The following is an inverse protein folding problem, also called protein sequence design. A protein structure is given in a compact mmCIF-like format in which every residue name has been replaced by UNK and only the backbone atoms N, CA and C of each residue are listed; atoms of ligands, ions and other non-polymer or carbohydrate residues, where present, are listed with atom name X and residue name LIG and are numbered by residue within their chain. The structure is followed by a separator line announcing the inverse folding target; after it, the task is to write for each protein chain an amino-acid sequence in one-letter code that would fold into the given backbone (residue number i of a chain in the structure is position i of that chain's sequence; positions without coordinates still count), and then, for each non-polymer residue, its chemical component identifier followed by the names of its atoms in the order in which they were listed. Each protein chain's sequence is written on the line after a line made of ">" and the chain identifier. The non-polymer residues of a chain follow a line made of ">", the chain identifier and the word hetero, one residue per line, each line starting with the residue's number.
data_IF_410864455383
#
_entry.id   IF_410864455383
#
_cell.length_a   1.000
_cell.length_b   1.000
_cell.length_c   1.000
_cell.angle_alpha   90.00
_cell.angle_beta   90.00
_cell.angle_gamma   90.00
#
_symmetry.space_group_name_H-M   'P 1'
#
loop_
_entity.id
_entity.type
_entity.pdbx_description
1 polymer ?
#
# COMPACT_ATOMS: atom_id res chain seq x y z
N UNK A 1 5.39 18.33 -5.77
CA UNK A 1 4.99 17.47 -4.63
C UNK A 1 5.36 15.75 -5.09
N UNK A 2 5.42 15.31 -3.98
CA UNK A 2 5.99 13.97 -4.54
C UNK A 2 5.03 12.65 -3.74
N UNK A 3 4.59 11.56 -4.82
CA UNK A 3 3.47 10.83 -4.54
C UNK A 3 4.45 9.46 -4.62
N UNK A 4 4.43 8.88 -3.05
CA UNK A 4 5.21 7.14 -3.41
C UNK A 4 3.37 6.06 -3.35
N UNK A 5 3.56 5.50 -4.44
CA UNK A 5 2.55 4.55 -4.93
C UNK A 5 3.55 3.17 -3.90
N UNK A 6 2.74 2.61 -2.61
CA UNK A 6 3.30 1.37 -2.13
C UNK A 6 2.35 0.38 -2.26
N UNK A 7 2.70 -1.36 -2.13
CA UNK A 7 1.95 -2.13 -2.35
C UNK A 7 2.87 -3.61 -2.56
N UNK A 8 1.70 -4.43 -3.10
CA UNK A 8 2.37 -5.82 -3.86
C UNK A 8 2.22 -5.91 -5.24
N UNK A 9 2.13 -7.16 -5.88
CA UNK A 9 1.88 -7.43 -7.58
C UNK A 9 0.91 -6.68 -7.91
N UNK A 10 -0.37 -6.24 -7.22
CA UNK A 10 -1.60 -5.24 -8.17
C UNK A 10 -0.99 -4.01 -8.48
N UNK A 11 -0.64 -3.30 -7.24
CA UNK A 11 0.31 -2.41 -7.62
C UNK A 11 1.32 -2.18 -8.60
N UNK A 12 1.70 -3.23 -8.66
CA UNK A 12 3.01 -3.21 -9.36
C UNK A 12 2.37 -3.31 -11.17
N UNK A 13 1.42 -4.11 -11.66
CA UNK A 13 1.21 -5.10 -12.23
C UNK A 13 -0.21 -3.86 -13.27
N UNK A 14 -0.64 -3.50 -12.02
CA UNK A 14 -2.32 -3.05 -12.48
C UNK A 14 -2.10 -1.36 -12.43
N UNK A 15 -1.31 -0.85 -12.03
CA UNK A 15 -1.08 0.68 -12.10
C UNK A 15 -0.19 0.92 -13.07
N UNK A 16 -0.84 1.44 -14.53
CA UNK A 16 -0.25 2.41 -15.51
C UNK A 16 0.95 3.47 -15.33
N UNK A 17 2.22 2.97 -14.59
CA UNK A 17 2.64 3.84 -14.10
C UNK A 17 2.98 5.41 -14.93
N UNK A 18 3.21 5.55 -16.14
CA UNK A 18 3.17 6.05 -16.82
C UNK A 18 1.97 7.47 -17.00
N UNK A 19 1.01 6.42 -17.11
CA UNK A 19 -0.62 6.95 -17.12
C UNK A 19 -0.78 7.81 -16.09
N UNK A 20 -0.33 7.06 -14.55
CA UNK A 20 -0.98 8.01 -13.45
C UNK A 20 0.08 8.81 -13.32
N UNK A 21 1.44 9.22 -13.84
CA UNK A 21 2.11 10.22 -13.66
C UNK A 21 1.18 11.17 -15.01
N UNK A 22 0.38 11.21 -15.68
CA UNK A 22 0.28 12.22 -17.08
C UNK A 22 -1.14 12.25 -16.49
N UNK A 23 -1.96 11.71 -15.59
CA UNK A 23 -3.29 11.73 -14.75
C UNK A 23 -3.38 12.85 -14.08
N UNK A 24 -1.99 12.71 -12.77
CA UNK A 24 -1.51 13.82 -11.80
C UNK A 24 -1.48 14.78 -12.66
N UNK A 25 -0.63 14.96 -13.33
CA UNK A 25 0.17 16.39 -14.16
C UNK A 25 2.03 16.31 -14.09
N UNK A 26 2.63 16.72 -14.74
CA UNK A 26 3.80 17.09 -15.04
C UNK A 26 4.39 17.22 -13.56
N UNK A 27 4.09 17.97 -12.84
CA UNK A 27 4.52 18.58 -10.95
C UNK A 27 4.22 18.12 -9.93
N UNK A 28 3.79 16.75 -9.91
CA UNK A 28 3.65 15.47 -9.42
C UNK A 28 4.90 15.01 -9.64
N UNK A 29 5.49 13.97 -8.97
CA UNK A 29 6.64 12.76 -8.52
C UNK A 29 5.91 11.96 -8.60
N UNK A 30 5.94 10.59 -9.95
CA UNK A 30 5.16 9.60 -8.86
C UNK A 30 5.98 8.46 -9.19
N UNK A 31 6.27 8.13 -7.59
CA UNK A 31 7.21 6.88 -7.31
C UNK A 31 6.32 5.69 -6.70
N UNK A 32 7.10 4.33 -7.58
CA UNK A 32 6.19 3.33 -7.21
C UNK A 32 7.73 2.33 -6.47
N UNK A 33 7.10 1.80 -5.05
CA UNK A 33 7.47 0.90 -4.55
C UNK A 33 7.11 -0.14 -4.11
N UNK A 34 6.84 -1.33 -5.18
CA UNK A 34 5.79 -2.53 -4.95
C UNK A 34 6.27 -3.63 -5.02
N UNK A 35 6.43 -4.34 -3.82
CA UNK A 35 6.88 -5.39 -3.75
C UNK A 35 6.01 -6.77 -3.82
N UNK A 36 5.96 -8.07 -4.71
CA UNK A 36 5.44 -8.69 -4.94
C UNK A 36 4.63 -9.93 -3.29
N UNK A 37 3.80 -10.26 -3.33
CA UNK A 37 3.56 -11.39 -2.14
C UNK A 37 3.42 -10.32 -0.53
N UNK A 38 3.43 -8.98 -0.66
CA UNK A 38 3.76 -8.82 0.26
C UNK A 38 1.89 -7.91 0.90
N UNK A 39 1.88 -7.49 2.43
CA UNK A 39 0.36 -7.17 2.61
C UNK A 39 0.96 -6.12 3.83
N UNK A 40 -0.37 -5.90 4.66
CA UNK A 40 0.19 -4.60 5.93
C UNK A 40 1.35 -4.83 6.67
N UNK A 41 1.66 -5.64 7.06
CA UNK A 41 3.17 -5.62 8.20
C UNK A 41 4.46 -5.86 7.23
N UNK A 42 4.67 -5.68 6.05
CA UNK A 42 5.56 -5.80 5.28
C UNK A 42 5.73 -4.20 4.82
N UNK A 43 4.61 -3.68 4.58
CA UNK A 43 4.49 -2.05 3.96
C UNK A 43 4.85 -1.44 5.42
N UNK A 44 4.17 -1.38 6.13
CA UNK A 44 4.24 -0.92 7.89
C UNK A 44 5.67 -0.89 7.72
N UNK A 45 6.34 -1.91 7.74
CA UNK A 45 8.22 -1.69 8.59
C UNK A 45 9.19 -1.45 7.19
N UNK A 46 8.62 -1.62 5.87
CA UNK A 46 8.97 -0.92 4.60
C UNK A 46 9.03 0.48 4.91
N UNK A 47 7.78 0.85 5.63
CA UNK A 47 7.40 2.88 5.18
C UNK A 47 8.24 3.20 6.37
N UNK A 48 8.27 2.60 7.54
CA UNK A 48 9.23 2.90 8.68
C UNK A 48 10.79 2.95 7.63
N UNK A 49 11.39 2.32 7.25
CA UNK A 49 12.87 1.89 6.72
C UNK A 49 13.16 3.13 5.26
N UNK A 50 12.02 3.33 4.75
CA UNK A 50 11.78 4.49 3.52
C UNK A 50 11.87 6.00 4.55
N UNK A 51 11.10 5.58 5.29
CA UNK A 51 11.19 7.36 5.93
C UNK A 51 12.62 7.49 6.89
N UNK A 52 13.37 6.51 7.64
CA UNK A 52 14.78 6.30 8.11
C UNK A 52 15.25 6.71 7.53
N UNK A 53 15.72 6.04 6.50
CA UNK A 53 16.13 6.61 5.33
C UNK A 53 16.26 7.95 4.14
N UNK A 54 15.23 8.63 4.73
CA UNK A 54 15.25 10.21 4.84
C UNK A 54 14.22 10.42 3.50
N UNK A 55 13.90 9.97 2.69
CA UNK A 55 12.49 10.04 2.22
C UNK A 55 11.56 10.72 2.40
N UNK A 56 10.83 11.71 1.93
CA UNK A 56 9.47 12.65 2.58
C UNK A 56 8.61 12.90 1.65
N UNK A 57 8.22 11.54 1.05
CA UNK A 57 6.74 11.84 0.30
C UNK A 57 5.80 12.63 0.88
N UNK A 58 4.76 13.56 -0.22
CA UNK A 58 3.75 14.32 0.33
C UNK A 58 2.63 13.39 1.06
N UNK A 59 2.24 12.33 0.01
CA UNK A 59 2.02 10.95 -0.21
C UNK A 59 2.08 10.21 -0.16
N UNK A 60 1.61 9.04 0.59
CA UNK A 60 2.11 7.63 0.62
C UNK A 60 0.39 6.66 0.35
N UNK A 61 0.63 6.20 -0.94
CA UNK A 61 -0.70 5.66 -1.75
C UNK A 61 -0.46 4.17 -1.24
N UNK A 62 -1.39 3.56 -0.46
CA UNK A 62 -1.39 1.83 -0.49
C UNK A 62 -2.16 1.30 -0.98
N UNK A 63 -1.99 0.40 -2.41
CA UNK A 63 -2.57 -0.82 -2.52
C UNK A 63 -2.91 -2.04 -2.29
N UNK A 64 -4.08 -2.24 -1.81
CA UNK A 64 -3.88 -3.78 -1.93
C UNK A 64 -5.67 -4.27 -1.59
N UNK A 65 -6.13 -5.63 -2.20
CA UNK A 65 -7.48 -5.98 -1.47
C UNK A 65 -7.40 -6.06 0.11
N UNK A 66 -8.53 -6.02 0.84
CA UNK A 66 -8.44 -5.93 1.98
C UNK A 66 -7.68 -7.44 2.42
N UNK A 67 -7.94 -8.04 2.39
CA UNK A 67 -7.23 -8.94 2.55
C UNK A 67 -5.40 -8.81 3.26
N UNK A 68 -5.26 -8.25 1.93
CA UNK A 68 -3.87 -7.75 1.75
C UNK A 68 -3.62 -7.02 3.84
N UNK A 69 -4.54 -5.89 3.63
CA UNK A 69 -4.53 -4.98 4.80
C UNK A 69 -4.60 -5.59 6.31
N UNK A 70 -5.12 -6.81 6.26
CA UNK A 70 -5.77 -7.73 7.25
C UNK A 70 -5.10 -8.85 7.60
N UNK A 71 -3.99 -8.80 6.82
CA UNK A 71 -3.43 -10.48 6.84
C UNK A 71 -2.36 -10.27 8.28
N UNK A 72 -2.41 -11.10 9.00
CA UNK A 72 -1.59 -10.98 10.22
C UNK A 72 0.11 -11.80 9.82
N UNK A 73 0.35 -11.79 9.02
CA UNK A 73 1.91 -11.82 8.55
C UNK A 73 2.40 -11.26 7.36
N UNK A 74 3.72 -11.36 7.22
CA UNK A 74 4.78 -10.91 6.11
C UNK A 74 4.90 -12.30 5.18
N UNK A 75 5.86 -11.51 3.97
CA UNK A 75 7.14 -12.23 3.27
C UNK A 75 8.10 -12.79 3.70
N UNK A 76 8.41 -14.16 5.21
CA UNK A 76 8.84 -14.45 5.42
C UNK A 76 10.36 -13.77 5.73
N UNK A 77 11.61 -14.35 5.55
CA UNK A 77 12.56 -14.10 4.95
C UNK A 77 12.77 -13.06 4.58
N UNK A 78 12.36 -12.54 3.08
CA UNK A 78 12.68 -11.79 2.04
C UNK A 78 11.93 -10.57 3.17
N UNK A 79 10.95 -10.55 3.56
CA UNK A 79 10.74 -9.19 4.59
C UNK A 79 12.24 -8.67 5.29
N UNK A 80 12.16 -9.49 6.01
CA UNK A 80 13.67 -9.77 7.46
C UNK A 80 14.82 -9.48 6.11
N UNK A 81 14.90 -9.45 5.48
CA UNK A 81 16.60 -8.30 4.60
C UNK A 81 15.90 -7.15 4.19
N UNK A 82 15.06 -7.13 2.86
CA UNK A 82 14.77 -6.02 2.40
C UNK A 82 13.59 -5.18 2.91
N UNK A 83 12.87 -5.41 3.73
CA UNK A 83 11.79 -4.14 4.60
C UNK A 83 11.79 -3.94 5.45
N UNK A 84 12.59 -4.88 6.75
CA UNK A 84 12.66 -4.79 7.89
C UNK A 84 13.93 -3.95 8.08
N UNK A 85 13.91 -3.14 9.05
CA UNK A 85 15.42 -2.33 10.15
C UNK A 85 15.20 -2.79 11.34
N UNK A 86 16.98 -2.76 11.22
CA UNK A 86 17.07 -4.07 12.43
C UNK A 86 16.85 -2.83 13.96
N UNK A 87 16.20 -1.92 13.94
CA UNK A 87 15.40 -1.97 15.47
C UNK A 87 14.46 -2.28 15.62
N UNK A 88 13.62 -2.54 14.30
CA UNK A 88 12.02 -2.83 14.44
C UNK A 88 11.82 -4.39 14.71
N UNK A 89 13.10 -5.19 14.43
CA UNK A 89 12.72 -6.90 13.89
C UNK A 89 12.12 -7.82 15.46
N UNK A 90 12.20 -7.11 16.55
CA UNK A 90 11.59 -7.74 17.37
C UNK A 90 10.35 -7.23 17.59
N UNK A 91 9.89 -6.42 17.32
CA UNK A 91 8.41 -5.52 17.17
C UNK A 91 7.90 -6.70 16.14
N UNK A 92 8.33 -6.71 15.09
CA UNK A 92 7.86 -6.80 13.43
C UNK A 92 7.50 -8.33 14.18
N UNK A 93 8.89 -9.38 14.74
CA UNK A 93 8.77 -10.69 15.22
C UNK A 93 7.40 -10.77 16.06
N UNK A 94 7.54 -9.80 17.38
CA UNK A 94 6.46 -9.86 18.09
C UNK A 94 5.11 -10.22 17.46
N UNK A 95 4.69 -8.76 16.50
CA UNK A 95 3.32 -8.69 16.03
C UNK A 95 3.11 -9.83 14.96
N UNK A 96 4.04 -10.86 14.51
CA UNK A 96 3.70 -11.88 13.71
C UNK A 96 3.63 -13.04 14.18
N UNK A 97 3.37 -13.01 15.89
CA UNK A 97 3.42 -14.07 16.26
C UNK A 97 4.92 -15.48 16.54
N UNK A 98 6.11 -15.14 16.20
CA UNK A 98 7.12 -15.66 15.83
C UNK A 98 7.45 -16.12 16.71
N UNK A 99 7.65 -17.78 16.31
CA UNK A 99 8.43 -18.77 17.44
C UNK A 99 10.29 -18.18 17.63
N UNK A 100 10.70 -18.88 18.28
CA UNK A 100 12.28 -18.85 18.67
C UNK A 100 12.82 -19.05 16.69
N UNK A 101 12.53 -20.38 16.59
CA UNK A 101 13.12 -20.84 15.13
C UNK A 101 12.74 -19.34 13.82
N UNK A 102 11.42 -18.69 13.70
CA UNK A 102 11.43 -17.36 13.32
C UNK A 102 12.02 -16.62 13.39
N UNK A 103 12.54 -15.99 14.69
CA UNK A 103 13.14 -15.37 15.28
C UNK A 103 14.26 -15.34 14.90
N UNK A 104 15.09 -17.00 15.05
CA UNK A 104 16.40 -16.87 14.08
C UNK A 104 16.78 -16.93 12.64
N UNK A 105 15.13 -16.88 12.11
CA UNK A 105 15.54 -17.07 10.91
C UNK A 105 15.84 -15.70 10.79
N UNK A 106 15.01 -14.88 11.02
CA UNK A 106 14.58 -13.25 10.94
C UNK A 106 16.09 -12.59 10.96
N UNK A 107 16.77 -12.83 12.14
CA UNK A 107 18.25 -12.52 12.43
C UNK A 107 18.87 -12.34 11.53
N UNK A 108 18.98 -14.22 10.65
CA UNK A 108 20.30 -14.45 10.15
C UNK A 108 19.79 -13.65 8.76
N UNK A 109 18.85 -13.79 8.30
CA UNK A 109 18.07 -12.85 6.61
C UNK A 109 18.26 -11.67 6.96
N UNK A 110 18.40 -10.82 8.24
CA UNK A 110 19.15 -9.59 7.96
C UNK A 110 20.06 -9.61 7.89
N UNK A 111 21.00 -9.74 8.26
CA UNK A 111 22.55 -10.17 7.83
C UNK A 111 23.09 -10.70 6.65
N UNK A 112 22.23 -11.45 5.92
CA UNK A 112 22.34 -12.47 4.63
C UNK A 112 21.43 -12.21 3.53
N UNK A 113 21.55 -11.30 2.48
CA UNK A 113 20.71 -11.40 1.52
C UNK A 113 20.53 -12.36 0.49
N UNK A 114 21.27 -13.65 0.81
CA UNK A 114 21.28 -15.11 0.81
C UNK A 114 19.95 -15.95 1.51
N UNK A 115 20.71 -15.37 2.58
CA UNK A 115 19.58 -16.10 3.21
C UNK A 115 17.98 -15.78 3.24
N UNK A 116 18.41 -14.36 3.11
CA UNK A 116 17.05 -13.56 3.01
C UNK A 116 16.01 -13.80 1.37
N UNK A 117 16.78 -13.93 0.07
CA UNK A 117 16.21 -14.46 -0.73
C UNK A 117 16.22 -15.71 -1.19
N UNK A 118 16.16 -17.20 0.17
CA UNK A 118 16.56 -18.16 -0.01
C UNK A 118 14.91 -19.22 -1.26
N UNK A 119 14.30 -18.65 -0.43
CA UNK A 119 12.99 -18.73 -0.85
C UNK A 119 12.64 -18.75 -2.19
N UNK A 120 13.09 -17.61 -2.76
CA UNK A 120 12.77 -16.93 -4.88
C UNK A 120 14.10 -17.76 -5.11
N UNK A 121 14.86 -18.01 -4.49
CA UNK A 121 16.19 -18.47 -5.06
C UNK A 121 15.96 -20.25 -5.36
N UNK A 122 15.01 -20.82 -4.54
CA UNK A 122 14.57 -22.16 -4.80
C UNK A 122 12.92 -22.34 -5.21
N UNK A 123 12.22 -21.38 -5.66
CA UNK A 123 11.25 -21.11 -6.55
C UNK A 123 12.25 -21.43 -7.94
N UNK A 124 12.68 -20.46 -8.22
CA UNK A 124 13.66 -19.96 -9.44
C UNK A 124 14.10 -21.22 -9.47
N UNK A 125 14.89 -21.94 -9.01
CA UNK A 125 15.89 -22.94 -9.37
C UNK A 125 14.39 -24.67 -9.53
N UNK A 126 13.54 -24.50 -8.72
CA UNK A 126 12.74 -25.69 -8.97
C UNK A 126 12.17 -25.57 -10.31
N UNK A 127 11.97 -24.41 -10.35
CA UNK A 127 10.64 -23.82 -11.94
C UNK A 127 11.65 -24.18 -12.96
N UNK A 128 13.10 -24.10 -13.17
CA UNK A 128 14.33 -24.33 -13.87
C UNK A 128 14.70 -25.79 -14.22
N UNK A 129 14.86 -26.19 -13.12
CA UNK A 129 15.40 -28.11 -13.01
C UNK A 129 14.05 -28.56 -13.22
N UNK A 130 12.91 -28.59 -13.32
CA UNK A 130 11.78 -29.43 -13.50
C UNK A 130 11.19 -28.92 -14.41
N UNK A 131 11.08 -29.78 -16.16
CA UNK A 131 10.08 -29.33 -16.78
C UNK A 131 8.94 -29.31 -16.43
N UNK A 132 8.06 -28.20 -17.09
CA UNK A 132 6.89 -28.24 -16.63
C UNK A 132 6.02 -28.03 -15.58
N UNK A 133 7.06 -27.06 -14.43
CA UNK A 133 6.91 -27.36 -13.02
C UNK A 133 5.50 -26.44 -12.84
N UNK A 134 5.43 -25.13 -13.90
CA UNK A 134 4.32 -24.44 -13.99
C UNK A 134 2.82 -25.22 -13.93
N UNK A 135 2.68 -25.82 -14.78
CA UNK A 135 2.00 -26.85 -15.29
C UNK A 135 1.51 -27.66 -13.80
N UNK A 136 1.80 -28.17 -13.47
CA UNK A 136 1.88 -28.88 -12.41
C UNK A 136 1.43 -27.95 -10.70
N UNK A 137 1.98 -26.53 -10.46
CA UNK A 137 2.23 -26.06 -9.56
C UNK A 137 0.36 -25.91 -10.02
N UNK A 138 0.18 -25.22 -11.38
CA UNK A 138 -1.43 -24.86 -11.12
C UNK A 138 -2.25 -25.55 -11.32
N UNK A 139 -2.37 -27.24 -11.35
CA UNK A 139 -3.03 -27.95 -11.21
C UNK A 139 -3.10 -28.20 -9.40
N UNK A 140 -1.75 -28.37 -8.45
CA UNK A 140 -1.99 -28.47 -7.09
C UNK A 140 -2.19 -26.94 -6.66
N UNK A 141 -2.39 -25.96 -7.00
CA UNK A 141 -2.89 -24.74 -6.28
C UNK A 141 -4.49 -24.50 -6.85
N UNK A 142 -4.86 -25.36 -7.80
CA UNK A 142 -6.44 -25.28 -7.98
C UNK A 142 -7.34 -26.72 -6.74
N UNK A 143 -6.65 -27.17 -5.88
CA UNK A 143 -6.92 -28.57 -5.20
C UNK A 143 -6.44 -28.47 -3.58
N UNK A 144 -5.92 -26.57 -3.47
CA UNK A 144 -5.02 -26.36 -2.23
C UNK A 144 -6.13 -25.31 -1.44
N UNK A 145 -6.72 -24.32 -2.20
CA UNK A 145 -7.41 -23.48 -1.24
C UNK A 145 -8.48 -23.80 -0.49
N UNK A 146 -8.10 -25.06 0.54
CA UNK A 146 -9.07 -24.60 1.63
C UNK A 146 -7.98 -23.45 2.74
N UNK A 147 -8.98 -22.14 3.00
CA UNK A 147 -9.13 -21.76 4.38
C UNK A 147 -9.03 -21.82 5.50
N UNK A 148 -7.81 -22.75 5.79
CA UNK A 148 -7.17 -22.85 6.76
C UNK A 148 -6.74 -21.78 7.61
N UNK A 149 -7.44 -20.86 7.98
CA UNK A 149 -7.18 -19.45 8.81
C UNK A 149 -7.35 -19.60 9.96
N UNK A 150 -5.86 -19.88 11.02
CA UNK A 150 -5.77 -19.85 12.25
C UNK A 150 -6.94 -19.16 13.03
N UNK A 151 -7.33 -19.52 14.20
CA UNK A 151 -8.92 -19.13 14.82
C UNK A 151 -8.19 -17.71 15.76
N UNK A 152 -7.29 -17.16 15.00
CA UNK A 152 -6.98 -15.95 15.64
C UNK A 152 -7.56 -14.77 14.56
N UNK A 153 -9.02 -14.08 15.95
CA UNK A 153 -10.00 -13.23 15.27
C UNK A 153 -8.77 -11.96 14.06
N UNK A 154 -9.40 -11.41 12.95
CA UNK A 154 -8.63 -10.60 12.10
C UNK A 154 -8.43 -9.94 12.90
N UNK A 155 -6.86 -8.36 12.24
CA UNK A 155 -6.63 -7.03 12.84
C UNK A 155 -7.92 -6.69 12.52
N UNK A 156 -8.28 -5.16 13.37
CA UNK A 156 -9.46 -4.51 13.12
C UNK A 156 -8.68 -2.95 11.96
N UNK A 157 -9.60 -3.23 11.03
CA UNK A 157 -9.14 -2.44 9.73
C UNK A 157 -8.78 -0.83 10.44
N UNK A 158 -9.77 -0.72 11.37
CA UNK A 158 -9.48 0.66 12.07
C UNK A 158 -8.10 1.02 12.35
N UNK A 159 -7.33 -0.13 13.49
CA UNK A 159 -6.01 -0.17 14.10
C UNK A 159 -5.16 0.23 12.70
N UNK A 160 -5.76 -0.50 11.90
CA UNK A 160 -4.35 -1.22 11.02
C UNK A 160 -3.75 0.61 9.79
N UNK A 161 -5.12 1.16 9.70
CA UNK A 161 -5.55 2.38 8.99
C UNK A 161 -4.64 3.38 9.88
N UNK A 162 -5.12 3.79 11.07
CA UNK A 162 -4.42 4.61 12.36
C UNK A 162 -2.89 4.36 12.57
N UNK A 163 -2.51 3.43 12.51
CA UNK A 163 -0.73 3.13 13.01
C UNK A 163 -0.18 3.42 11.70
N UNK A 164 -0.86 3.33 10.17
CA UNK A 164 0.05 3.81 9.21
C UNK A 164 -0.55 5.15 9.21
N UNK A 165 -1.07 5.72 9.26
CA UNK A 165 -1.87 7.30 9.05
C UNK A 165 -0.84 7.79 10.11
N UNK A 166 -0.47 7.91 11.42
CA UNK A 166 0.62 8.21 12.41
C UNK A 166 1.68 8.12 11.90
N UNK A 167 2.24 6.82 11.52
CA UNK A 167 3.47 6.60 11.07
C UNK A 167 3.79 8.01 9.38
N UNK A 168 2.84 8.11 8.57
CA UNK A 168 2.76 8.59 7.77
C UNK A 168 2.95 10.47 8.16
N UNK A 169 2.11 10.29 8.96
CA UNK A 169 1.94 12.46 9.74
C UNK A 169 3.20 12.90 10.18
N UNK A 170 3.86 11.82 11.30
CA UNK A 170 5.29 12.13 12.08
C UNK A 170 6.20 12.15 11.04
N UNK A 171 5.77 11.68 9.71
CA UNK A 171 7.04 12.16 8.55
C UNK A 171 6.48 13.00 7.67
N UNK A 172 5.21 14.12 8.07
CA UNK A 172 4.83 15.01 6.86
C UNK A 172 4.06 14.39 5.78
N UNK A 173 4.04 13.21 5.74
CA UNK A 173 3.41 12.45 4.48
C UNK A 173 1.86 12.19 4.97
N UNK A 174 0.86 12.27 4.03
CA UNK A 174 -0.48 11.99 3.89
C UNK A 174 -0.90 10.51 3.59
N UNK A 175 -1.75 10.05 4.01
CA UNK A 175 -2.05 8.40 3.73
C UNK A 175 -3.08 8.02 3.07
N UNK A 176 -3.34 7.90 1.59
CA UNK A 176 -4.38 7.30 0.97
C UNK A 176 -4.58 5.57 0.84
N UNK A 177 -5.62 5.09 0.81
CA UNK A 177 -5.66 3.87 0.58
C UNK A 177 -6.23 3.40 -0.58
N UNK A 178 -5.99 2.32 -1.01
CA UNK A 178 -7.10 1.81 -2.75
C UNK A 178 -7.42 0.64 -2.43
N UNK A 179 -8.42 -0.15 -3.39
CA UNK A 179 -8.72 -1.08 -3.27
C UNK A 179 -8.75 -1.73 -4.43
N UNK A 180 -7.87 -2.45 -4.90
CA UNK A 180 -8.43 -3.24 -6.86
C UNK A 180 -9.70 -3.67 -7.00
N UNK A 181 -10.55 -3.57 -8.41
CA UNK A 181 -11.14 -4.69 -8.38
C UNK A 181 -10.63 -6.05 -8.15
N UNK A 182 -11.67 -6.78 -8.23
CA UNK A 182 -11.09 -8.33 -8.51
C UNK A 182 -12.39 -9.29 -8.98
N UNK A 183 -11.95 -10.11 -9.36
CA UNK A 183 -13.00 -11.24 -10.10
C UNK A 183 -13.63 -11.76 -8.83
N UNK A 184 -13.83 -11.79 -7.63
CA UNK A 184 -14.23 -12.15 -6.58
C UNK A 184 -14.84 -10.75 -6.04
N UNK A 185 -15.67 -11.34 -5.00
CA UNK A 185 -16.15 -9.97 -3.87
C UNK A 185 -15.03 -10.13 -2.67
N UNK A 186 -14.90 -8.70 -2.42
CA UNK A 186 -14.08 -8.00 -1.49
C UNK A 186 -14.91 -8.14 -0.64
N UNK A 187 -14.85 -9.03 0.53
CA UNK A 187 -16.06 -9.24 1.55
C UNK A 187 -15.72 -7.81 2.66
N UNK A 188 -14.64 -6.94 3.27
CA UNK A 188 -14.39 -6.16 3.49
C UNK A 188 -13.89 -5.04 3.44
N UNK A 189 -14.10 -4.74 1.91
CA UNK A 189 -13.66 -3.87 1.17
C UNK A 189 -14.51 -2.82 2.02
N UNK A 190 -15.80 -2.64 2.37
CA UNK A 190 -16.88 -1.86 2.55
C UNK A 190 -16.82 -1.48 4.12
N UNK A 191 -15.98 -2.24 5.34
CA UNK A 191 -15.48 -1.96 6.58
C UNK A 191 -14.25 -1.48 6.34
N UNK A 192 -13.47 -1.80 5.44
CA UNK A 192 -11.79 -0.86 5.11
C UNK A 192 -12.61 1.14 4.95
N UNK A 193 -13.39 1.32 4.00
CA UNK A 193 -14.21 2.20 3.70
C UNK A 193 -14.42 3.12 4.84
N UNK A 194 -15.30 2.59 5.87
CA UNK A 194 -15.66 2.88 6.85
C UNK A 194 -14.65 3.12 7.85
N UNK A 195 -14.15 2.68 8.52
CA UNK A 195 -12.84 3.11 9.07
C UNK A 195 -11.93 4.16 8.85
N UNK A 196 -11.12 4.01 7.53
CA UNK A 196 -11.00 5.13 6.74
C UNK A 196 -11.96 6.71 6.99
N UNK A 197 -12.95 5.93 6.47
CA UNK A 197 -13.77 7.56 6.89
C UNK A 197 -13.54 8.10 8.14
N UNK A 198 -14.30 7.11 9.23
CA UNK A 198 -14.25 7.59 10.79
C UNK A 198 -12.52 7.81 11.11
N UNK A 199 -11.64 7.59 10.51
CA UNK A 199 -10.30 8.19 10.62
C UNK A 199 -9.85 9.37 10.05
N UNK A 200 -10.83 10.03 9.17
CA UNK A 200 -10.43 11.11 7.97
C UNK A 200 -8.94 10.52 7.02
N UNK A 201 -9.27 8.94 6.17
CA UNK A 201 -8.22 8.35 5.28
C UNK A 201 -8.83 7.77 4.61
N UNK A 202 -9.02 8.68 3.16
CA UNK A 202 -9.16 8.23 2.40
C UNK A 202 -8.85 6.58 1.74
N UNK A 203 -10.02 5.88 1.97
CA UNK A 203 -10.02 4.40 0.94
C UNK A 203 -10.47 4.54 -0.35
N UNK A 204 -10.42 4.50 -1.80
CA UNK A 204 -10.46 4.53 -2.66
C UNK A 204 -10.83 3.32 -3.29
N UNK A 205 -12.24 3.00 -4.02
CA UNK A 205 -12.19 1.93 -5.02
C UNK A 205 -12.73 2.12 -5.91
N UNK A 206 -11.79 2.63 -7.20
CA UNK A 206 -12.04 3.17 -8.19
C UNK A 206 -12.77 2.62 -9.26
N UNK A 207 -13.16 1.48 -8.84
CA UNK A 207 -13.60 0.21 -9.86
C UNK A 207 -14.53 -1.13 -9.07
N UNK A 208 -15.71 -0.69 -9.24
CA UNK A 208 -16.42 -1.71 -8.63
C UNK A 208 -16.16 -3.16 -9.17
N UNK A 209 -16.57 -4.38 -8.68
CA UNK A 209 -16.09 -5.37 -8.73
C UNK A 209 -17.25 -6.12 -10.23
N UNK A 210 -16.80 -6.54 -10.93
CA UNK A 210 -17.20 -7.09 -12.22
C UNK A 210 -17.70 -5.90 -13.06
N UNK A 211 -16.74 -4.55 -13.41
CA UNK A 211 -17.11 -3.83 -14.06
C UNK A 211 -15.41 -4.13 -14.79
N UNK A 212 -14.68 -4.67 -14.39
CA UNK A 212 -13.50 -4.86 -15.32
C UNK A 212 -13.88 -5.98 -16.06
N UNK A 213 -14.22 -6.31 -17.80
CA UNK A 213 -14.20 -8.00 -18.17
C UNK A 213 -13.24 -9.02 -17.70
N UNK A 214 -13.49 -9.93 -17.38
CA UNK A 214 -12.50 -11.28 -17.58
C UNK A 214 -11.10 -11.52 -18.30
N UNK A 215 -11.63 -10.55 -19.54
CA UNK A 215 -10.65 -10.72 -20.90
C UNK A 215 -9.10 -9.92 -20.39
N UNK A 216 -9.65 -8.72 -19.64
CA UNK A 216 -9.00 -8.10 -19.34
C UNK A 216 -7.66 -8.32 -17.91
N UNK A 217 -8.09 -9.48 -17.80
CA UNK A 217 -7.61 -9.62 -16.45
C UNK A 217 -6.36 -10.90 -17.13
N UNK A 218 -4.82 -10.72 -16.49
CA UNK A 218 -3.93 -11.50 -17.16
C UNK A 218 -3.84 -13.39 -17.01
N UNK A 219 -4.39 -13.08 -15.33
CA UNK A 219 -4.17 -14.91 -15.04
C UNK A 219 -5.24 -15.09 -14.00
N UNK A 220 -6.32 -13.99 -14.18
CA UNK A 220 -7.78 -14.06 -13.22
C UNK A 220 -7.45 -13.54 -12.28
N UNK A 221 -6.45 -12.58 -11.28
CA UNK A 221 -5.98 -11.83 -10.70
C UNK A 221 -5.32 -10.51 -10.78
N UNK A 222 -4.50 -10.52 -11.87
CA UNK A 222 -3.79 -9.33 -11.94
C UNK A 222 -4.54 -8.53 -13.18
N UNK A 223 -4.48 -7.63 -13.36
CA UNK A 223 -4.91 -6.85 -14.64
C UNK A 223 -3.59 -6.90 -15.97
N UNK A 224 -4.41 -7.64 -16.92
CA UNK A 224 -3.62 -6.96 -18.31
C UNK A 224 -3.54 -5.66 -18.69
N UNK A 225 -2.91 -5.28 -19.36
CA UNK A 225 -2.37 -3.54 -20.08
C UNK A 225 -4.00 -2.90 -19.94
N UNK A 226 -4.97 -3.01 -20.50
CA UNK A 226 -5.99 -2.80 -21.03
C UNK A 226 -6.97 -2.62 -19.44
N UNK A 227 -6.98 -3.35 -18.87
CA UNK A 227 -7.34 -3.28 -17.36
C UNK A 227 -6.96 -2.34 -16.30
N UNK A 228 -5.33 -2.17 -16.91
CA UNK A 228 -4.57 -1.78 -15.50
C UNK A 228 -4.81 0.08 -16.28
N UNK A 229 -4.71 -0.01 -17.54
CA UNK A 229 -4.86 1.68 -18.18
C UNK A 229 -6.68 2.01 -17.30
N UNK A 230 -7.27 1.23 -17.12
CA UNK A 230 -8.27 1.65 -16.96
C UNK A 230 -8.94 1.71 -15.60
N UNK A 231 -8.42 0.99 -14.75
CA UNK A 231 -8.38 1.19 -13.28
C UNK A 231 -7.16 2.54 -12.76
N UNK A 232 -5.85 3.06 -13.71
CA UNK A 232 -5.24 3.90 -13.78
C UNK A 232 -5.84 4.87 -13.88
N UNK A 233 -6.55 4.95 -14.95
CA UNK A 233 -7.30 6.23 -15.45
C UNK A 233 -8.67 6.45 -13.93
N UNK A 234 -8.92 5.86 -13.84
CA UNK A 234 -10.45 6.03 -12.26
C UNK A 234 -9.66 6.41 -11.07
N UNK A 235 -8.34 5.31 -10.61
CA UNK A 235 -7.79 5.98 -9.51
C UNK A 235 -7.36 7.43 -9.61
N UNK A 236 -6.78 7.75 -10.57
CA UNK A 236 -6.18 8.90 -10.97
C UNK A 236 -7.20 10.40 -11.11
N UNK A 237 -8.62 9.65 -10.82
CA UNK A 237 -9.37 10.75 -11.25
C UNK A 237 -9.82 11.13 -9.80
N UNK A 238 -9.95 10.46 -8.97
CA UNK A 238 -10.19 10.36 -7.53
C UNK A 238 -8.99 11.20 -6.27
N UNK A 239 -8.00 10.44 -7.21
CA UNK A 239 -6.48 10.96 -6.34
C UNK A 239 -6.64 12.34 -6.60
N UNK A 240 -6.57 13.15 -8.08
CA UNK A 240 -6.44 14.65 -8.02
C UNK A 240 -7.16 15.18 -7.75
N UNK A 241 -8.31 15.07 -7.08
CA UNK A 241 -8.83 16.33 -6.47
C UNK A 241 -8.34 16.22 -4.86
N UNK A 242 -8.33 15.38 -4.23
CA UNK A 242 -7.95 14.99 -2.77
C UNK A 242 -6.48 15.50 -2.64
N UNK A 243 -5.48 15.18 -3.34
CA UNK A 243 -4.25 16.11 -3.65
C UNK A 243 -4.57 17.58 -3.71
N UNK A 244 -5.05 18.35 -5.09
CA UNK A 244 -5.46 19.42 -4.87
C UNK A 244 -6.00 20.31 -3.85
N UNK A 245 -7.32 19.65 -3.23
CA UNK A 245 -7.37 20.12 -2.10
C UNK A 245 -6.85 20.59 -1.02
N UNK A 246 -5.73 19.52 -0.90
CA UNK A 246 -4.92 19.73 0.60
C UNK A 246 -3.96 20.67 -0.27
N UNK A 247 -3.46 20.69 -1.07
CA UNK A 247 -1.98 22.01 -1.89
C UNK A 247 -2.77 23.25 -1.13
N UNK A 248 -3.97 23.57 -1.39
CA UNK A 248 -4.78 24.85 -1.66
C UNK A 248 -4.75 25.13 0.15
N UNK A 249 -5.06 23.76 0.68
CA UNK A 249 -5.10 24.33 2.59
C UNK A 249 -3.85 24.80 2.93
N UNK A 250 -2.85 23.82 2.23
CA UNK A 250 -1.46 24.63 3.00
C UNK A 250 -0.78 26.10 2.19
N UNK A 251 -1.42 26.24 1.01
CA UNK A 251 -1.04 27.47 0.45
C UNK A 251 -2.15 28.78 1.17
N UNK A 252 -3.14 28.92 1.86
CA UNK A 252 -3.99 29.14 2.19
C UNK A 252 -3.51 29.34 4.08
N UNK A 253 -2.75 28.25 4.67
CA UNK A 253 -2.26 28.41 6.54
C UNK A 253 -0.92 29.57 6.61
N UNK A 254 -0.31 29.52 4.92
CA UNK A 254 0.80 29.88 4.80
C UNK A 254 0.75 31.76 4.66
N UNK A 255 -0.42 32.15 4.22
CA UNK A 255 -0.58 33.38 3.87
C UNK A 255 -0.39 34.24 5.73
N UNK A 256 0.12 35.11 5.66
CA UNK A 256 0.14 35.92 6.95
C UNK A 256 -1.07 36.49 7.44
N UNK A 257 -2.12 36.69 8.09
CA UNK A 257 -3.09 37.09 8.65
C UNK A 257 -3.10 38.66 8.24
N UNK A 258 -3.23 39.24 7.58
CA UNK A 258 -3.58 40.72 6.95
C UNK A 258 -4.81 40.85 7.45
N UNK A 259 -4.34 41.76 8.84
CA UNK A 259 -5.68 42.20 9.75
C UNK A 259 -5.76 43.68 8.77
N UNK A 260 -7.24 43.22 8.39
CA UNK A 260 -7.99 43.99 7.79
C UNK A 260 -8.81 44.74 9.29
N UNK A 261 -7.77 45.93 9.58
CA UNK A 261 -8.84 46.45 10.50
C UNK A 261 -7.34 47.68 10.37
N UNK A 262 -7.46 49.18 10.35
CA UNK A 262 -8.50 50.35 10.56
C UNK A 262 -8.50 51.24 9.16
N UNK A 263 -9.62 51.31 8.37
CA UNK A 263 -10.58 52.23 8.05
C UNK A 263 -11.50 52.48 8.55
N UNK A 264 -11.83 54.04 9.05
CA UNK A 264 -13.37 54.77 9.76
C UNK A 264 -13.56 54.62 10.99
N UNK A 265 -13.02 55.50 11.58
CA UNK A 265 -13.54 56.57 12.34
C UNK A 265 -13.09 57.88 11.55
N UNK A 266 -14.27 58.43 11.05
CA UNK A 266 -14.56 59.65 10.69
C UNK A 266 -15.56 60.11 11.83
N UNK A 267 -15.46 61.40 11.87
CA UNK A 267 -16.33 62.46 12.70
C UNK A 267 -17.52 61.63 13.79
N UNK A 268 -16.78 62.40 15.02
CA UNK A 268 -17.98 63.56 15.91
C UNK A 268 -17.26 64.18 16.97
N UNK A 269 -17.20 65.09 16.36
CA UNK A 269 -17.64 67.05 16.99
C UNK A 269 -16.98 66.90 18.70
N UNK A 270 -16.47 68.25 18.57
CA UNK A 270 -16.23 69.32 19.60
C UNK A 270 -15.01 69.04 19.99
#
# INVERSE_FOLDING_TARGET
>A
MSILFLGNSITHSDIDLPGMQAGLGNDARVVCWAVDDTNYLDWLFGLKRIFRSGARPDYVIVGGRSRHFLAPHVRGNFFAHYMLDWPDLLDAARRIKANANAICSMLIAQGSAFYGSREEIYKRLVTWMIPRFAHLAAVLNRAGVSDAASAAMPPSPGDRIWEMKELCAIHGARLILWIPPGQSRDRNAQAMVEAGRELDVPVLVPIVEGQIPSKDYADGFHLGPAGARMLTSALARELKPLIAATADQELRGCQPASRIADMNVQESRK
#
